data_IF_810230151441
#
_entry.id   IF_810230151441
#
_cell.length_a   1.000
_cell.length_b   1.000
_cell.length_c   1.000
_cell.angle_alpha   90.00
_cell.angle_beta   90.00
_cell.angle_gamma   90.00
#
_symmetry.space_group_name_H-M   'P 1'
#
loop_
_entity.id
_entity.type
_entity.pdbx_description
1 polymer ?
#
# COMPACT_ATOMS: atom_id res chain seq x y z
N UNK A 1 10.88 -4.10 4.44
CA UNK A 1 10.70 -4.61 3.74
C UNK A 1 9.42 -5.37 3.21
N UNK A 2 8.53 -5.46 4.13
CA UNK A 2 6.94 -5.46 3.71
C UNK A 2 5.90 -4.74 4.35
N UNK A 3 5.07 -4.10 4.31
CA UNK A 3 4.06 -2.97 4.87
C UNK A 3 2.79 -3.76 4.31
N UNK A 4 1.90 -3.43 5.37
CA UNK A 4 0.22 -3.88 4.94
C UNK A 4 -0.38 -2.23 4.27
N UNK A 5 -0.51 -2.79 2.74
CA UNK A 5 -0.93 -1.76 2.16
C UNK A 5 -2.46 -1.44 2.22
N UNK A 6 -3.15 -2.09 2.82
CA UNK A 6 -4.28 -2.23 3.01
C UNK A 6 -5.64 -3.44 3.67
N UNK A 7 -6.34 -2.81 4.31
CA UNK A 7 -7.00 -3.78 5.17
C UNK A 7 -8.56 -3.75 4.36
N UNK A 8 -8.78 -4.79 3.22
CA UNK A 8 -10.25 -4.36 2.76
C UNK A 8 -11.29 -5.35 3.74
N UNK A 9 -10.80 -6.09 4.22
CA UNK A 9 -12.08 -7.09 4.94
C UNK A 9 -11.19 -7.43 6.25
N UNK A 10 -11.76 -8.22 7.04
CA UNK A 10 -11.22 -9.27 8.34
C UNK A 10 -10.47 -10.75 7.45
N UNK A 11 -10.60 -10.89 6.35
CA UNK A 11 -10.28 -11.98 5.63
C UNK A 11 -9.87 -11.60 4.24
N UNK A 12 -9.49 -10.36 4.02
CA UNK A 12 -8.80 -9.67 2.91
C UNK A 12 -7.70 -7.97 2.96
N UNK A 13 -6.72 -8.80 3.17
CA UNK A 13 -5.34 -8.17 3.09
C UNK A 13 -4.91 -7.82 1.94
N UNK A 14 -4.03 -6.75 1.89
CA UNK A 14 -2.80 -6.38 0.77
C UNK A 14 -1.56 -6.11 1.47
N UNK A 15 -0.41 -6.45 1.06
CA UNK A 15 0.68 -6.30 1.72
C UNK A 15 1.48 -5.79 -0.14
N UNK A 16 2.38 -4.63 0.69
CA UNK A 16 3.26 -4.16 -0.34
C UNK A 16 4.85 -4.09 0.16
N UNK A 17 5.65 -4.39 -0.94
CA UNK A 17 7.31 -4.22 -0.05
C UNK A 17 8.34 -4.51 -1.44
N UNK A 18 9.49 -4.97 -0.66
CA UNK A 18 10.17 -5.28 -1.94
C UNK A 18 9.77 -6.81 -2.63
N UNK A 19 10.52 -6.57 -4.01
CA UNK A 19 9.98 -8.30 -4.45
C UNK A 19 10.57 -9.24 -3.98
N UNK A 20 11.68 -9.49 -3.61
CA UNK A 20 11.77 -11.05 -2.83
C UNK A 20 11.23 -11.27 -1.45
N UNK A 21 10.88 -9.87 -0.49
CA UNK A 21 10.52 -10.52 0.67
C UNK A 21 9.30 -10.87 0.18
N UNK A 22 8.16 -10.31 -1.14
CA UNK A 22 6.88 -11.03 -1.63
C UNK A 22 6.39 -12.30 -1.48
N UNK A 23 7.74 -12.49 -2.75
CA UNK A 23 7.88 -14.27 -3.08
C UNK A 23 8.23 -15.15 -1.71
N UNK A 24 9.26 -14.60 -0.83
CA UNK A 24 9.08 -15.61 0.36
C UNK A 24 7.90 -15.39 1.21
N UNK A 25 7.23 -14.14 1.10
CA UNK A 25 5.87 -14.65 2.15
C UNK A 25 4.79 -15.40 0.99
N UNK A 26 5.14 -15.22 -0.42
CA UNK A 26 3.97 -16.23 -1.07
C UNK A 26 4.63 -17.81 -0.71
N UNK A 27 5.88 -18.01 -0.81
CA UNK A 27 5.86 -19.42 -1.09
C UNK A 27 5.47 -19.88 0.74
N UNK A 28 5.34 -18.83 1.87
CA UNK A 28 4.93 -19.05 3.05
C UNK A 28 3.78 -19.76 3.23
N UNK A 29 2.76 -18.56 2.82
CA UNK A 29 1.37 -18.52 2.24
C UNK A 29 0.92 -20.34 1.96
N UNK A 30 1.68 -20.55 0.69
CA UNK A 30 1.34 -21.69 0.23
C UNK A 30 1.80 -22.90 0.79
N UNK A 31 2.83 -22.74 2.01
CA UNK A 31 3.29 -23.75 2.78
C UNK A 31 2.06 -24.50 3.76
N UNK A 32 1.29 -22.69 4.05
CA UNK A 32 0.80 -22.38 5.04
C UNK A 32 -1.28 -23.26 4.42
N UNK A 33 -1.47 -23.21 3.20
CA UNK A 33 -2.43 -23.27 2.14
C UNK A 33 -3.30 -21.87 2.75
N UNK A 34 -2.94 -21.06 2.65
CA UNK A 34 -3.16 -19.55 2.60
C UNK A 34 -3.35 -19.30 1.64
N UNK A 35 -4.60 -18.63 1.01
CA UNK A 35 -4.39 -18.05 -0.63
C UNK A 35 -4.22 -16.53 -0.65
N UNK A 36 -2.58 -16.47 -1.46
CA UNK A 36 -2.19 -15.71 -1.72
C UNK A 36 -2.02 -15.70 -2.94
N UNK A 37 -2.29 -13.90 -3.44
CA UNK A 37 -1.43 -14.15 -5.00
C UNK A 37 -0.64 -12.87 -5.51
N UNK A 38 -0.13 -12.33 -7.02
CA UNK A 38 0.72 -10.90 -7.15
C UNK A 38 -0.88 -10.62 -7.51
N UNK A 39 -0.85 -9.32 -7.23
CA UNK A 39 -1.17 -7.76 -7.65
C UNK A 39 -0.53 -7.50 -8.98
N UNK A 40 -1.29 -7.49 -9.94
CA UNK A 40 -0.32 -6.65 -11.13
C UNK A 40 0.10 -5.43 -11.16
N UNK A 41 0.91 -5.06 -10.73
CA UNK A 41 1.21 -3.75 -10.51
C UNK A 41 3.12 -3.55 -10.34
N UNK A 42 3.28 -2.57 -10.52
CA UNK A 42 5.26 -2.22 -10.67
C UNK A 42 5.61 -1.79 -9.63
N UNK A 43 5.23 -1.07 -8.37
CA UNK A 43 5.58 -0.33 -7.66
C UNK A 43 4.71 -0.57 -5.98
N UNK A 44 5.67 -0.30 -5.17
CA UNK A 44 4.82 -1.27 -4.05
C UNK A 44 4.55 0.52 -3.47
N UNK A 45 3.61 0.67 -3.62
CA UNK A 45 2.68 1.88 -2.88
C UNK A 45 2.09 1.00 -1.00
N UNK A 46 2.15 2.42 -0.20
CA UNK A 46 1.84 2.60 0.90
C UNK A 46 2.60 1.58 1.78
N UNK A 47 3.93 1.38 1.36
CA UNK A 47 5.33 0.99 2.11
C UNK A 47 5.95 1.84 2.26
N UNK A 48 7.70 1.96 2.92
CA UNK A 48 8.90 2.41 2.69
C UNK A 48 9.30 2.61 1.59
N UNK A 49 8.96 1.79 0.82
CA UNK A 49 9.78 2.03 -0.86
C UNK A 49 8.75 3.59 -1.58
N UNK A 50 7.95 4.14 -0.85
CA UNK A 50 7.42 5.36 -1.22
C UNK A 50 8.31 6.49 -0.64
N UNK A 51 8.93 6.10 -0.08
CA UNK A 51 9.37 7.37 0.28
C UNK A 51 10.44 8.36 0.03
N UNK A 52 11.16 7.35 -1.36
CA UNK A 52 12.48 8.20 -1.90
C UNK A 52 11.18 9.29 -2.60
N UNK A 53 10.22 9.32 -3.06
CA UNK A 53 9.41 10.43 -4.15
C UNK A 53 8.46 11.41 -2.75
N UNK A 54 8.84 11.16 -1.52
CA UNK A 54 8.19 12.29 -0.65
C UNK A 54 7.82 13.64 -0.16
N UNK A 55 9.22 14.16 -0.40
CA UNK A 55 9.98 15.37 -0.82
C UNK A 55 9.50 15.89 -2.08
N UNK A 56 9.34 14.99 -3.12
CA UNK A 56 8.87 15.62 -4.56
C UNK A 56 7.65 15.83 -5.07
N UNK A 57 6.78 15.02 -4.07
CA UNK A 57 5.45 14.87 -3.57
C UNK A 57 4.75 15.73 -2.89
N UNK A 58 5.58 16.37 -2.24
CA UNK A 58 5.46 17.13 -1.10
C UNK A 58 5.58 19.23 -1.70
N UNK A 59 6.57 19.45 -2.09
CA UNK A 59 6.40 20.20 -3.28
C UNK A 59 5.57 20.17 -4.70
N UNK A 60 5.43 19.13 -5.23
CA UNK A 60 4.52 19.29 -6.17
C UNK A 60 3.45 19.46 -5.78
N UNK A 61 2.48 19.30 -4.19
CA UNK A 61 1.15 19.86 -4.22
C UNK A 61 1.16 21.10 -3.04
N UNK A 62 2.22 21.46 -2.89
CA UNK A 62 2.54 22.57 -1.96
C UNK A 62 1.06 24.10 -1.98
N UNK A 63 0.87 23.96 -3.74
CA UNK A 63 0.24 25.14 -4.04
C UNK A 63 -1.23 24.87 -3.86
N UNK A 64 -1.82 23.68 -3.25
CA UNK A 64 -3.22 22.98 -3.24
C UNK A 64 -3.76 24.08 -1.76
N UNK A 65 -4.80 24.42 -1.82
CA UNK A 65 -5.44 24.89 -0.74
C UNK A 65 -6.88 24.47 -0.34
N UNK A 66 -6.59 23.18 0.62
CA UNK A 66 -8.24 22.30 0.83
C UNK A 66 -9.37 23.30 1.22
N UNK A 67 -10.20 23.08 1.14
CA UNK A 67 -11.72 23.58 1.21
C UNK A 67 -12.25 23.04 2.19
N UNK A 68 -13.57 23.46 2.81
CA UNK A 68 -14.41 22.75 3.38
C UNK A 68 -15.50 21.53 2.55
N UNK A 69 -15.58 19.92 2.61
CA UNK A 69 -15.96 19.71 2.19
C UNK A 69 -17.66 19.55 2.77
N UNK A 70 -18.59 19.98 1.53
CA UNK A 70 -20.18 19.74 1.78
C UNK A 70 -20.53 18.22 2.27
N UNK A 71 -19.79 17.32 2.03
CA UNK A 71 -20.56 15.80 2.06
C UNK A 71 -19.33 15.05 2.72
N UNK A 72 -19.90 14.36 3.84
CA UNK A 72 -19.04 13.92 4.64
C UNK A 72 -18.04 12.71 4.14
N UNK A 73 -16.64 12.85 4.43
CA UNK A 73 -15.62 12.18 4.28
C UNK A 73 -15.53 11.56 5.08
N UNK A 74 -15.58 9.79 4.75
CA UNK A 74 -15.01 8.84 5.80
C UNK A 74 -13.33 8.79 5.19
N UNK A 75 -12.53 9.04 5.79
CA UNK A 75 -11.51 8.82 5.68
C UNK A 75 -10.74 7.10 5.55
N UNK A 76 -9.71 6.26 4.62
CA UNK A 76 -9.45 5.17 4.50
C UNK A 76 -8.01 5.25 5.15
N UNK A 77 -7.71 6.29 5.75
CA UNK A 77 -6.15 6.69 6.02
C UNK A 77 -6.68 7.15 7.37
#
# INVERSE_FOLDING_TARGET
>A
RISVAAVNGPSSVVVSGEPAALEDLLASCEADGVRARRVPVDYASHSAQVESIREELAEALAGITPQAGRVPLLSTV
#
